data_IF_040287759187
#
_entry.id   IF_040287759187
#
_cell.length_a   1.000
_cell.length_b   1.000
_cell.length_c   1.000
_cell.angle_alpha   90.00
_cell.angle_beta   90.00
_cell.angle_gamma   90.00
#
_symmetry.space_group_name_H-M   'P 1'
#
loop_
_entity.id
_entity.type
_entity.pdbx_description
1 polymer ?
#
# COMPACT_ATOMS: atom_id res chain seq x y z
N UNK A 1 29.75 40.73 -25.52
CA UNK A 1 28.56 39.92 -24.52
C UNK A 1 27.29 39.17 -25.64
N UNK A 2 27.51 39.67 -26.54
CA UNK A 2 27.29 39.46 -28.14
C UNK A 2 27.34 37.50 -27.57
N UNK A 3 28.29 36.91 -27.84
CA UNK A 3 28.39 35.59 -28.29
C UNK A 3 28.03 34.89 -26.93
N UNK A 4 27.87 35.35 -26.00
CA UNK A 4 27.44 34.46 -24.82
C UNK A 4 25.93 34.05 -24.64
N UNK A 5 25.39 35.20 -24.77
CA UNK A 5 23.69 35.75 -25.45
C UNK A 5 23.24 34.93 -26.94
N UNK A 6 23.92 34.31 -27.37
CA UNK A 6 23.70 33.70 -28.58
C UNK A 6 24.06 32.32 -28.13
N UNK A 7 24.66 31.72 -27.58
CA UNK A 7 25.67 30.92 -26.79
C UNK A 7 24.14 30.11 -25.62
N UNK A 8 23.88 31.21 -25.00
CA UNK A 8 21.96 30.97 -24.15
C UNK A 8 21.06 30.49 -25.10
N UNK A 9 20.79 31.22 -26.32
CA UNK A 9 19.56 31.41 -27.00
C UNK A 9 19.85 29.89 -27.53
N UNK A 10 21.02 29.51 -28.14
CA UNK A 10 21.13 28.19 -28.28
C UNK A 10 20.90 26.76 -27.73
N UNK A 11 21.30 26.78 -26.21
CA UNK A 11 21.31 26.19 -25.53
C UNK A 11 19.40 26.26 -25.26
N UNK A 12 19.06 27.01 -25.22
CA UNK A 12 17.34 27.46 -24.85
C UNK A 12 16.88 26.78 -26.15
N UNK A 13 17.33 26.73 -26.80
CA UNK A 13 16.33 26.57 -28.29
C UNK A 13 16.48 24.78 -28.63
N UNK A 14 17.94 24.46 -28.04
CA UNK A 14 17.99 22.67 -27.97
C UNK A 14 17.02 22.29 -27.21
N UNK A 15 17.27 22.30 -25.62
CA UNK A 15 16.31 22.38 -24.02
C UNK A 15 14.74 22.41 -24.92
N UNK A 16 14.47 23.29 -25.41
CA UNK A 16 13.06 23.50 -26.40
C UNK A 16 12.46 22.28 -26.82
N UNK A 17 13.41 22.11 -28.09
CA UNK A 17 13.60 20.71 -29.21
C UNK A 17 13.50 19.60 -28.18
N UNK A 18 14.08 19.33 -27.07
CA UNK A 18 14.13 18.04 -26.32
C UNK A 18 12.92 18.09 -25.60
N UNK A 19 12.02 19.10 -24.97
CA UNK A 19 10.95 19.04 -24.39
C UNK A 19 10.16 18.79 -25.49
N UNK A 20 9.83 19.27 -26.29
CA UNK A 20 8.94 19.10 -27.69
C UNK A 20 8.97 17.59 -27.98
N UNK A 21 9.99 16.94 -28.25
CA UNK A 21 10.07 15.46 -28.73
C UNK A 21 9.99 14.24 -27.43
N UNK A 22 10.02 15.07 -26.10
CA UNK A 22 9.50 14.01 -25.18
C UNK A 22 7.79 14.23 -24.86
N UNK A 23 6.91 15.31 -25.21
CA UNK A 23 6.04 16.06 -24.67
C UNK A 23 5.40 14.78 -26.07
N UNK A 24 5.83 14.54 -27.46
CA UNK A 24 5.49 13.79 -28.04
C UNK A 24 5.41 12.58 -27.64
N UNK A 25 6.78 11.81 -27.18
CA UNK A 25 6.58 10.54 -27.10
C UNK A 25 5.50 10.12 -25.79
N UNK A 26 5.74 10.71 -24.96
CA UNK A 26 4.74 10.75 -23.55
C UNK A 26 3.38 10.89 -24.61
N UNK A 27 2.99 11.56 -25.72
CA UNK A 27 1.68 11.70 -26.24
C UNK A 27 0.98 10.37 -26.99
N UNK A 28 2.36 9.92 -27.57
CA UNK A 28 2.15 8.94 -28.56
C UNK A 28 2.19 7.34 -26.71
N UNK A 29 2.75 7.24 -25.88
CA UNK A 29 2.83 6.38 -24.71
C UNK A 29 1.14 6.74 -24.44
N UNK A 30 0.97 7.50 -23.97
CA UNK A 30 -0.61 8.02 -23.72
C UNK A 30 -1.96 7.40 -24.45
N UNK A 31 -1.60 7.51 -25.58
CA UNK A 31 -2.77 6.83 -26.75
C UNK A 31 -2.15 5.62 -27.11
N UNK A 32 -1.16 5.25 -27.01
CA UNK A 32 -0.49 3.50 -27.15
C UNK A 32 -1.59 2.98 -25.58
N UNK A 33 -1.14 3.13 -24.68
CA UNK A 33 -1.84 2.97 -23.27
C UNK A 33 -3.32 2.87 -23.46
N UNK A 34 -3.93 3.94 -23.73
CA UNK A 34 -5.43 4.43 -24.30
C UNK A 34 -6.00 3.08 -24.57
N UNK A 35 -5.51 3.25 -26.03
CA UNK A 35 -5.75 1.78 -26.54
C UNK A 35 -5.65 0.36 -26.76
N UNK A 36 -4.61 0.48 -25.94
CA UNK A 36 -4.38 -0.98 -25.24
C UNK A 36 -5.81 -1.50 -24.04
N UNK A 37 -6.27 -0.13 -23.11
CA UNK A 37 -7.39 -0.75 -22.34
C UNK A 37 -8.63 -0.49 -22.92
N UNK A 38 -9.04 0.12 -24.47
CA UNK A 38 -10.01 0.32 -25.11
C UNK A 38 -9.91 -1.24 -25.51
N UNK A 39 -9.21 -2.13 -26.30
CA UNK A 39 -9.21 -3.67 -26.38
C UNK A 39 -9.14 -4.21 -25.41
N UNK A 40 -8.99 -4.39 -24.00
CA UNK A 40 -8.90 -5.01 -22.66
C UNK A 40 -10.30 -5.12 -22.42
N UNK A 41 -11.35 -4.15 -22.23
CA UNK A 41 -12.32 -3.71 -22.35
C UNK A 41 -12.98 -4.69 -23.10
N UNK A 42 -13.17 -4.31 -24.19
CA UNK A 42 -13.55 -5.36 -25.40
C UNK A 42 -13.19 -6.93 -25.23
N UNK A 43 -12.43 -7.14 -25.04
CA UNK A 43 -11.87 -8.50 -24.83
C UNK A 43 -12.36 -9.24 -23.18
N UNK A 44 -12.51 -8.44 -21.84
CA UNK A 44 -13.09 -8.53 -21.20
C UNK A 44 -15.14 -8.51 -21.19
N UNK A 45 -15.41 -7.65 -22.06
CA UNK A 45 -17.02 -8.11 -22.44
C UNK A 45 -17.65 -9.43 -23.00
N UNK A 46 -16.20 -9.40 -24.05
CA UNK A 46 -16.68 -11.16 -24.72
C UNK A 46 -16.28 -12.11 -24.19
N UNK A 47 -15.60 -11.92 -22.97
CA UNK A 47 -15.57 -12.80 -21.96
C UNK A 47 -16.98 -13.16 -21.52
N UNK A 48 -17.62 -11.79 -20.82
CA UNK A 48 -18.64 -11.50 -19.89
C UNK A 48 -19.79 -12.22 -20.62
N UNK A 49 -19.90 -12.28 -22.29
CA UNK A 49 -21.45 -12.71 -22.89
C UNK A 49 -20.46 -14.23 -23.14
N UNK A 50 -19.44 -14.52 -22.85
CA UNK A 50 -19.48 -15.87 -23.39
C UNK A 50 -20.20 -16.53 -22.21
N UNK A 51 -19.60 -16.33 -20.66
CA UNK A 51 -19.84 -16.51 -19.55
C UNK A 51 -21.32 -16.84 -19.14
N UNK A 52 -22.26 -15.81 -20.07
CA UNK A 52 -23.44 -15.64 -20.10
C UNK A 52 -24.31 -16.58 -20.57
N UNK A 53 -23.74 -16.72 -21.73
CA UNK A 53 -24.20 -17.88 -22.96
C UNK A 53 -23.73 -19.30 -22.26
N UNK A 54 -22.81 -19.89 -21.36
CA UNK A 54 -22.93 -21.16 -20.75
C UNK A 54 -23.60 -21.11 -19.78
N UNK A 55 -24.20 -19.42 -19.07
CA UNK A 55 -24.68 -19.96 -17.96
C UNK A 55 -26.49 -20.50 -18.43
N UNK A 56 -26.69 -19.54 -19.26
CA UNK A 56 -28.45 -19.62 -20.00
C UNK A 56 -28.40 -21.17 -20.62
N UNK A 57 -27.12 -21.63 -21.35
CA UNK A 57 -26.95 -22.97 -21.77
C UNK A 57 -27.41 -24.31 -20.43
N UNK A 58 -26.81 -23.97 -19.30
CA UNK A 58 -27.12 -24.60 -18.35
C UNK A 58 -27.86 -24.53 -17.47
N UNK A 59 -28.15 -23.51 -17.43
CA UNK A 59 -30.27 -23.00 -17.08
C UNK A 59 -30.55 -24.22 -18.01
N UNK A 60 -30.84 -23.90 -18.82
CA UNK A 60 -31.74 -24.67 -20.55
C UNK A 60 -31.39 -26.46 -19.86
N UNK A 61 -30.55 -26.49 -19.72
CA UNK A 61 -29.77 -28.55 -19.37
C UNK A 61 -30.55 -28.71 -18.44
N UNK A 62 -30.42 -27.64 -17.42
CA UNK A 62 -31.18 -28.13 -16.03
C UNK A 62 -32.45 -28.26 -15.54
N UNK A 63 -33.09 -27.13 -16.82
CA UNK A 63 -34.37 -27.50 -17.44
C UNK A 63 -34.58 -28.40 -17.82
N UNK A 64 -34.58 -29.03 -18.74
CA UNK A 64 -34.97 -30.04 -18.98
C UNK A 64 -34.69 -31.18 -18.41
N UNK A 65 -33.59 -31.79 -17.80
CA UNK A 65 -32.86 -32.58 -16.89
C UNK A 65 -34.51 -32.68 -15.69
N UNK A 66 -35.24 -31.36 -15.22
CA UNK A 66 -35.76 -31.40 -14.08
C UNK A 66 -37.61 -31.88 -14.81
N UNK A 67 -37.24 -32.03 -15.95
CA UNK A 67 -38.87 -32.17 -17.42
C UNK A 67 -38.57 -33.76 -17.38
N UNK A 68 -37.06 -33.83 -17.35
CA UNK A 68 -37.09 -35.59 -17.53
C UNK A 68 -37.42 -36.57 -16.54
N UNK A 69 -37.30 -35.90 -15.44
CA UNK A 69 -37.01 -36.14 -14.04
C UNK A 69 -38.66 -36.08 -14.05
N UNK A 70 -39.59 -35.12 -13.88
CA UNK A 70 -40.95 -35.61 -13.72
C UNK A 70 -41.31 -36.53 -14.49
N UNK A 71 -41.22 -36.54 -15.79
CA UNK A 71 -41.94 -37.74 -16.73
C UNK A 71 -41.44 -38.93 -16.38
N UNK A 72 -40.36 -39.41 -15.58
CA UNK A 72 -39.42 -41.06 -14.83
C UNK A 72 -40.65 -40.67 -13.73
N UNK A 73 -41.00 -39.59 -12.83
CA UNK A 73 -41.71 -39.94 -11.84
C UNK A 73 -43.06 -40.28 -12.07
N UNK A 74 -43.51 -39.41 -12.79
CA UNK A 74 -44.67 -39.98 -13.46
C UNK A 74 -45.22 -41.34 -13.90
N UNK A 75 -44.40 -42.01 -15.02
CA UNK A 75 -43.82 -43.59 -15.39
C UNK A 75 -44.04 -44.30 -13.84
N UNK A 76 -42.83 -44.01 -13.19
CA UNK A 76 -42.86 -44.64 -12.03
C UNK A 76 -44.20 -45.20 -11.43
N UNK A 77 -44.90 -44.22 -10.94
CA UNK A 77 -45.95 -43.93 -10.07
C UNK A 77 -46.88 -44.76 -11.03
N UNK A 78 -46.87 -44.92 -11.99
CA UNK A 78 -47.86 -46.05 -12.77
C UNK A 78 -47.74 -47.23 -12.53
N UNK A 79 -46.24 -47.46 -12.67
CA UNK A 79 -45.78 -49.09 -12.31
C UNK A 79 -45.88 -49.70 -11.27
N UNK A 80 -46.00 -49.05 -10.44
CA UNK A 80 -46.38 -49.61 -8.90
C UNK A 80 -47.87 -50.00 -8.50
N UNK A 81 -48.76 -49.44 -9.68
CA UNK A 81 -50.29 -49.74 -9.59
C UNK A 81 -50.68 -51.50 -9.86
N UNK A 82 -50.05 -52.20 -10.09
CA UNK A 82 -49.78 -54.19 -9.69
C UNK A 82 -49.11 -54.61 -9.22
N UNK A 83 -50.22 -55.29 -7.95
CA UNK A 83 -49.15 -56.33 -6.90
C UNK A 83 -49.58 -57.61 -7.64
N UNK A 84 -47.76 -58.04 -8.04
CA UNK A 84 -47.44 -59.32 -7.43
C UNK A 84 -46.57 -59.53 -6.39
N UNK A 85 -46.94 -60.26 -5.24
CA UNK A 85 -46.43 -61.54 -4.46
C UNK A 85 -45.51 -62.51 -5.16
N UNK A 86 -44.58 -62.91 -4.36
CA UNK A 86 -44.46 -64.20 -3.57
C UNK A 86 -43.18 -64.31 -3.62
N UNK A 87 -42.80 -65.08 -2.08
CA UNK A 87 -41.52 -65.94 -2.14
C UNK A 87 -40.58 -66.07 -2.35
N UNK A 88 -39.18 -65.79 -1.74
CA UNK A 88 -38.58 -67.15 -1.87
C UNK A 88 -36.88 -67.32 -1.74
N UNK A 89 -35.98 -67.43 -0.60
CA UNK A 89 -35.19 -68.40 -0.50
C UNK A 89 -33.73 -68.52 -1.52
N UNK A 90 -32.83 -68.96 -0.41
CA UNK A 90 -31.35 -69.20 -1.27
C UNK A 90 -30.24 -68.56 -1.59
N UNK A 91 -28.97 -69.40 -0.69
CA UNK A 91 -27.87 -68.81 -0.75
C UNK A 91 -27.20 -69.72 -2.55
N UNK A 92 -26.33 -69.20 -2.71
CA UNK A 92 -24.74 -69.99 -3.28
C UNK A 92 -24.65 -69.46 -3.88
N UNK A 93 -23.06 -69.39 -4.43
CA UNK A 93 -22.21 -69.82 -5.38
C UNK A 93 -21.89 -69.33 -7.22
N UNK A 94 -21.17 -68.45 -7.17
CA UNK A 94 -20.44 -68.33 -8.33
C UNK A 94 -20.92 -69.09 -9.36
N UNK A 95 -20.26 -68.46 -10.74
CA UNK A 95 -19.80 -68.75 -12.00
C UNK A 95 -20.46 -67.89 -13.05
N UNK A 96 -19.76 -67.32 -13.92
CA UNK A 96 -20.36 -67.41 -15.41
C UNK A 96 -20.29 -66.23 -16.77
N UNK A 97 -19.52 -65.69 -17.14
CA UNK A 97 -19.12 -65.23 -18.59
C UNK A 97 -20.35 -64.95 -19.64
N UNK A 98 -20.20 -62.97 -19.56
CA UNK A 98 -20.95 -62.87 -20.60
C UNK A 98 -21.44 -61.46 -19.98
N UNK A 99 -21.17 -60.30 -21.67
CA UNK A 99 -21.03 -58.67 -21.60
C UNK A 99 -22.19 -58.71 -21.80
N UNK A 100 -23.18 -57.45 -21.38
CA UNK A 100 -24.07 -56.58 -21.76
C UNK A 100 -24.16 -56.32 -20.41
N UNK A 101 -23.98 -54.55 -20.35
CA UNK A 101 -25.07 -53.15 -19.44
C UNK A 101 -24.25 -52.37 -18.79
N UNK A 102 -23.77 -51.06 -19.53
CA UNK A 102 -23.50 -49.98 -18.83
C UNK A 102 -24.24 -49.73 -17.42
N UNK A 103 -23.40 -50.56 -16.57
CA UNK A 103 -23.71 -50.25 -14.80
C UNK A 103 -23.59 -48.46 -14.84
N UNK A 104 -25.06 -47.81 -15.43
CA UNK A 104 -25.03 -46.67 -15.05
C UNK A 104 -25.02 -46.48 -13.18
N UNK A 105 -23.76 -46.32 -13.12
CA UNK A 105 -22.77 -45.89 -11.91
C UNK A 105 -23.96 -44.94 -11.69
N UNK A 106 -24.78 -44.92 -10.57
CA UNK A 106 -25.47 -43.69 -9.88
C UNK A 106 -23.84 -42.80 -9.41
N UNK A 107 -23.65 -41.67 -10.10
CA UNK A 107 -22.44 -40.80 -9.43
C UNK A 107 -22.72 -40.48 -8.10
N UNK A 108 -21.96 -41.51 -6.71
CA UNK A 108 -22.18 -41.31 -5.63
C UNK A 108 -21.91 -40.17 -5.18
N UNK A 109 -22.61 -39.25 -4.79
CA UNK A 109 -22.22 -38.21 -4.09
C UNK A 109 -21.13 -38.33 -3.34
N UNK A 110 -20.90 -39.23 -2.29
CA UNK A 110 -19.70 -39.70 -1.59
C UNK A 110 -18.34 -39.61 -2.51
N UNK A 111 -18.13 -40.29 -4.02
CA UNK A 111 -17.66 -40.14 -4.70
C UNK A 111 -16.91 -38.79 -5.40
N UNK A 112 -18.50 -37.88 -5.41
CA UNK A 112 -17.93 -36.54 -5.86
C UNK A 112 -16.88 -35.64 -4.93
N UNK A 113 -17.83 -35.69 -3.56
CA UNK A 113 -16.35 -35.24 -2.43
C UNK A 113 -15.46 -35.73 -2.44
N UNK A 114 -15.40 -37.20 -2.67
CA UNK A 114 -13.77 -37.48 -2.66
C UNK A 114 -13.17 -36.90 -3.97
N UNK A 115 -13.27 -36.96 -4.69
CA UNK A 115 -12.76 -36.10 -6.52
C UNK A 115 -12.52 -35.10 -6.05
N UNK A 116 -13.17 -34.03 -4.98
CA UNK A 116 -12.73 -32.36 -4.37
C UNK A 116 -11.81 -32.62 -3.75
N UNK A 117 -11.83 -33.69 -2.42
CA UNK A 117 -10.81 -33.48 -1.61
C UNK A 117 -9.78 -34.21 -2.26
N UNK A 118 -9.70 -35.01 -3.20
CA UNK A 118 -8.30 -35.21 -3.52
C UNK A 118 -8.03 -34.10 -4.36
N UNK A 119 -8.56 -33.55 -5.12
CA UNK A 119 -7.96 -32.35 -5.65
C UNK A 119 -7.50 -31.12 -5.49
N UNK A 120 -8.36 -30.91 -3.95
CA UNK A 120 -7.66 -30.04 -2.74
C UNK A 120 -6.36 -30.79 -2.33
N UNK A 121 -6.39 -31.42 -1.81
CA UNK A 121 -4.84 -31.97 -1.24
C UNK A 121 -3.54 -32.29 -2.24
N UNK A 122 -4.21 -32.47 -3.88
CA UNK A 122 -3.15 -32.48 -5.03
C UNK A 122 -2.52 -30.72 -5.26
N UNK A 123 -3.77 -29.87 -4.92
CA UNK A 123 -3.26 -28.28 -4.88
C UNK A 123 -3.14 -27.95 -3.73
N UNK A 124 -2.74 -28.75 -2.46
CA UNK A 124 -1.89 -28.32 -1.29
C UNK A 124 -0.86 -29.01 -1.79
N UNK A 125 -0.33 -30.26 -1.97
CA UNK A 125 0.98 -30.79 -2.27
C UNK A 125 1.47 -30.39 -3.31
N UNK A 126 0.75 -29.88 -4.05
CA UNK A 126 1.98 -28.59 -5.43
C UNK A 126 2.32 -27.70 -4.92
N UNK A 127 1.24 -26.78 -3.94
CA UNK A 127 1.55 -25.66 -3.63
C UNK A 127 3.00 -25.81 -2.56
N UNK A 128 2.84 -26.71 -1.83
CA UNK A 128 4.38 -27.03 -0.93
C UNK A 128 5.67 -27.12 -1.26
N UNK A 129 5.31 -28.01 -2.77
CA UNK A 129 6.26 -28.25 -3.66
C UNK A 129 6.58 -27.02 -4.62
N UNK A 130 6.10 -26.20 -5.09
CA UNK A 130 6.17 -25.46 -5.50
C UNK A 130 7.05 -24.19 -4.48
N UNK A 131 6.60 -23.96 -3.25
CA UNK A 131 7.06 -23.25 -1.95
C UNK A 131 8.80 -24.08 -1.27
N UNK A 132 8.82 -24.97 -1.54
CA UNK A 132 10.33 -25.82 -1.14
C UNK A 132 10.92 -25.76 -2.43
N UNK A 133 10.21 -25.54 -3.98
CA UNK A 133 11.45 -25.21 -4.98
C UNK A 133 11.84 -23.89 -5.14
N UNK A 134 10.99 -23.05 -4.69
CA UNK A 134 10.94 -21.45 -4.61
C UNK A 134 11.99 -21.06 -3.23
N UNK A 135 12.02 -22.16 -2.91
CA UNK A 135 12.77 -21.49 -1.15
C UNK A 135 14.05 -20.68 -1.06
N UNK A 136 14.94 -21.67 -2.28
CA UNK A 136 16.18 -20.54 -2.10
C UNK A 136 16.42 -19.27 -2.97
N UNK A 137 15.22 -18.93 -4.15
CA UNK A 137 15.38 -17.91 -4.57
C UNK A 137 14.14 -16.77 -4.09
N UNK A 138 13.59 -17.35 -3.31
CA UNK A 138 12.78 -16.60 -2.02
C UNK A 138 13.90 -15.68 -0.74
N UNK A 139 14.52 -16.92 -0.33
CA UNK A 139 15.47 -16.26 0.79
C UNK A 139 17.12 -15.20 0.07
N UNK A 140 17.23 -15.84 -1.17
CA UNK A 140 18.16 -14.11 -2.15
C UNK A 140 17.17 -13.25 -1.89
N UNK A 141 15.90 -13.55 -2.59
CA UNK A 141 15.35 -12.29 -2.25
C UNK A 141 15.17 -11.67 -1.01
N UNK A 142 14.94 -12.34 -0.10
CA UNK A 142 14.92 -11.62 0.93
C UNK A 142 16.15 -11.11 1.68
N UNK A 143 17.09 -11.83 1.11
CA UNK A 143 18.20 -10.79 1.47
C UNK A 143 18.65 -9.40 0.95
N UNK A 144 17.75 -8.81 0.04
CA UNK A 144 17.90 -7.57 -0.64
C UNK A 144 17.18 -6.37 0.23
N UNK A 145 17.54 -5.20 0.42
CA UNK A 145 16.72 -4.46 0.90
C UNK A 145 15.39 -4.03 0.06
N UNK A 146 14.13 -4.05 0.94
CA UNK A 146 13.32 -3.84 0.13
C UNK A 146 13.46 -2.24 -0.64
N UNK A 147 12.77 -2.40 -1.60
CA UNK A 147 12.75 -0.84 -2.66
C UNK A 147 11.54 0.13 -1.67
N UNK A 148 11.56 1.29 -1.79
CA UNK A 148 10.90 2.39 -1.18
C UNK A 148 8.99 2.20 -2.40
N UNK A 149 8.45 2.29 -1.46
CA UNK A 149 7.32 2.18 -2.06
C UNK A 149 6.93 4.07 -1.97
N UNK A 150 6.94 4.72 -3.19
CA UNK A 150 6.36 5.98 -3.61
C UNK A 150 4.95 6.00 -3.60
N UNK A 151 4.35 6.29 -2.58
CA UNK A 151 2.65 6.73 -3.28
C UNK A 151 2.88 8.07 -3.55
N UNK A 152 1.59 8.41 -4.43
CA UNK A 152 1.52 9.53 -5.16
C UNK A 152 0.35 10.34 -4.65
N UNK A 153 -0.21 9.60 -3.75
CA UNK A 153 -2.02 9.54 -3.22
C UNK A 153 -1.33 10.90 -2.20
N UNK A 154 -2.73 12.17 -3.13
CA UNK A 154 -2.51 13.42 -1.53
C UNK A 154 -2.98 12.90 -0.32
N UNK A 155 -2.58 13.13 0.37
CA UNK A 155 -2.74 13.06 2.04
C UNK A 155 -3.36 14.69 2.32
N UNK A 156 -4.83 14.83 2.44
CA UNK A 156 -5.79 15.92 2.64
C UNK A 156 -5.25 15.82 4.23
N UNK A 157 -5.08 14.85 5.04
CA UNK A 157 -4.94 15.12 6.58
C UNK A 157 -3.17 15.78 7.14
N UNK A 158 -2.28 15.51 5.74
CA UNK A 158 -1.11 15.85 5.68
C UNK A 158 -0.90 17.58 5.40
N UNK A 159 -1.78 17.98 4.09
CA UNK A 159 -1.94 19.29 3.88
C UNK A 159 -2.20 20.13 4.58
N UNK A 160 -3.55 19.95 5.34
CA UNK A 160 -4.12 20.17 6.79
C UNK A 160 -3.19 20.47 7.34
N UNK A 161 -2.35 19.53 8.02
CA UNK A 161 -1.68 20.07 8.89
C UNK A 161 -0.62 20.82 8.78
N UNK A 162 0.07 21.11 7.27
CA UNK A 162 0.79 22.08 6.88
C UNK A 162 0.20 23.64 7.08
N UNK A 163 -1.09 23.15 6.43
CA UNK A 163 -1.50 24.60 6.35
C UNK A 163 -1.38 25.28 7.88
N UNK A 164 -2.24 24.55 9.03
CA UNK A 164 -2.33 25.12 10.35
C UNK A 164 -0.78 25.02 10.98
N UNK A 165 0.18 24.31 10.61
CA UNK A 165 1.55 24.84 10.73
C UNK A 165 1.98 26.14 10.28
N UNK A 166 1.67 26.39 8.75
CA UNK A 166 1.90 27.36 8.45
C UNK A 166 1.43 29.01 8.43
N UNK A 167 -0.10 28.43 8.99
CA UNK A 167 -0.56 29.83 9.72
C UNK A 167 0.01 30.08 10.88
N UNK A 168 0.27 29.27 11.94
CA UNK A 168 0.47 29.23 13.09
C UNK A 168 1.95 29.87 13.21
N UNK A 169 2.52 29.35 12.27
CA UNK A 169 4.34 29.83 12.03
C UNK A 169 4.14 31.59 12.03
N UNK A 170 2.77 31.67 10.93
CA UNK A 170 3.20 33.03 10.44
C UNK A 170 2.35 33.94 11.64
N UNK A 171 1.44 33.17 12.76
CA UNK A 171 0.96 34.00 13.55
C UNK A 171 2.01 34.55 14.72
N UNK A 172 2.81 33.90 14.85
CA UNK A 172 4.15 33.44 16.10
C UNK A 172 4.36 34.80 15.54
N UNK A 173 4.98 34.89 13.59
CA UNK A 173 5.71 35.62 13.80
C UNK A 173 5.69 37.07 13.08
N UNK A 174 3.90 36.98 13.00
CA UNK A 174 3.52 38.40 13.20
C UNK A 174 3.56 39.22 14.74
N UNK A 175 3.20 38.12 15.98
CA UNK A 175 3.57 38.63 17.22
C UNK A 175 4.72 38.86 17.80
N UNK A 176 5.56 38.28 17.19
CA UNK A 176 7.39 38.73 17.53
C UNK A 176 7.88 39.96 16.75
N UNK A 177 7.02 40.38 15.78
CA UNK A 177 7.77 41.15 14.53
C UNK A 177 6.92 42.49 14.99
N UNK A 178 5.65 42.83 15.17
CA UNK A 178 4.79 43.55 15.49
C UNK A 178 4.98 43.86 16.89
N UNK A 179 5.53 45.21 17.52
CA UNK A 179 5.61 45.57 18.36
C UNK A 179 4.46 46.46 18.64
N UNK A 180 3.41 46.14 19.47
CA UNK A 180 1.78 46.35 19.69
C UNK A 180 1.92 47.38 20.90
N UNK A 181 1.79 48.76 20.67
CA UNK A 181 1.21 49.75 22.12
C UNK A 181 -0.29 49.99 22.00
N UNK A 182 -0.55 50.30 23.11
CA UNK A 182 -2.17 51.18 23.45
C UNK A 182 -2.21 52.27 22.27
N UNK A 183 -3.15 52.59 21.87
CA UNK A 183 -3.20 54.02 21.21
C UNK A 183 -3.76 55.10 22.21
N UNK A 184 -2.76 55.52 23.19
CA UNK A 184 -2.55 56.64 24.25
C UNK A 184 -3.32 57.96 23.70
N UNK A 185 -3.73 58.53 22.59
CA UNK A 185 -4.10 59.22 22.36
C UNK A 185 -6.04 58.84 22.50
N UNK A 186 -6.43 57.52 22.54
CA UNK A 186 -8.09 57.61 22.53
C UNK A 186 -8.49 57.69 23.63
N UNK A 187 -7.25 57.83 25.04
CA UNK A 187 -7.19 57.30 26.37
C UNK A 187 -8.10 58.33 27.00
N UNK A 188 -8.82 58.34 27.71
CA UNK A 188 -9.37 59.69 28.79
C UNK A 188 -7.98 60.24 29.65
N UNK A 189 -7.95 61.53 29.53
CA UNK A 189 -6.33 61.95 31.07
C UNK A 189 -6.64 61.45 32.36
N UNK A 190 -5.83 60.83 32.89
CA UNK A 190 -5.63 60.20 34.06
C UNK A 190 -5.79 58.73 34.12
N UNK A 191 -6.20 58.25 33.00
CA UNK A 191 -6.62 56.70 32.65
C UNK A 191 -5.41 56.09 31.75
N UNK A 192 -4.40 56.84 31.71
CA UNK A 192 -3.00 56.07 30.93
C UNK A 192 -2.03 54.65 31.86
N UNK A 193 -2.50 54.81 32.52
CA UNK A 193 -1.96 53.58 33.47
C UNK A 193 -2.78 52.02 33.48
N UNK A 194 -4.09 51.95 33.50
CA UNK A 194 -5.03 51.42 33.38
C UNK A 194 -5.07 50.90 31.80
N UNK A 195 -4.86 51.85 30.80
CA UNK A 195 -4.85 51.21 29.52
C UNK A 195 -3.70 50.38 28.69
N UNK A 196 -2.07 50.63 29.71
CA UNK A 196 -0.95 50.01 29.79
C UNK A 196 -0.96 48.86 30.32
N UNK A 197 -2.30 48.54 31.76
CA UNK A 197 -1.92 47.57 32.21
C UNK A 197 -3.09 46.43 31.63
N UNK A 198 -4.04 47.06 30.71
CA UNK A 198 -4.77 45.60 30.24
C UNK A 198 -3.99 45.47 28.59
N UNK A 199 -3.49 46.38 27.98
CA UNK A 199 -3.14 46.12 26.62
C UNK A 199 -1.49 45.24 26.89
N UNK A 200 -0.87 45.08 28.69
CA UNK A 200 0.22 44.51 29.08
C UNK A 200 -0.73 42.85 29.35
N UNK A 201 -1.73 42.47 29.83
CA UNK A 201 -2.64 41.70 29.72
C UNK A 201 -3.28 40.72 28.95
N UNK A 202 -3.68 41.67 27.59
CA UNK A 202 -3.86 41.00 26.65
C UNK A 202 -2.89 40.44 25.92
N UNK A 203 -1.91 41.23 26.04
CA UNK A 203 -0.43 40.55 25.03
C UNK A 203 0.39 39.04 25.77
N UNK A 204 -0.09 39.50 27.15
CA UNK A 204 0.35 37.98 27.45
C UNK A 204 -0.70 36.87 27.43
N UNK A 205 -2.08 37.61 27.26
CA UNK A 205 -2.68 36.52 27.14
C UNK A 205 -2.67 35.88 25.56
N UNK A 206 -2.63 36.91 24.94
CA UNK A 206 -2.37 36.85 23.45
C UNK A 206 -0.87 35.58 23.28
N UNK A 207 0.44 35.96 23.82
CA UNK A 207 0.89 34.85 23.76
C UNK A 207 0.95 33.89 24.56
N UNK A 208 0.02 33.38 25.45
CA UNK A 208 -0.10 32.20 26.10
C UNK A 208 -1.05 31.55 25.12
N UNK A 209 -2.13 32.48 25.01
CA UNK A 209 -2.96 31.47 23.92
C UNK A 209 -2.17 30.66 22.36
N UNK A 210 -1.30 31.29 21.86
CA UNK A 210 -0.33 31.07 20.81
C UNK A 210 0.56 29.12 21.50
N UNK A 211 1.29 29.80 22.35
CA UNK A 211 1.86 28.89 22.84
C UNK A 211 1.11 27.15 23.41
N UNK A 212 -0.22 27.57 23.52
CA UNK A 212 -1.07 26.29 24.05
C UNK A 212 -1.23 25.53 22.81
N UNK A 213 -1.82 26.90 21.63
CA UNK A 213 -2.13 26.04 20.08
C UNK A 213 -0.56 25.59 20.21
N UNK A 214 0.55 26.32 20.04
CA UNK A 214 1.72 25.59 19.43
C UNK A 214 1.98 24.09 19.81
N UNK A 215 1.49 24.07 21.17
CA UNK A 215 1.39 23.15 22.06
C UNK A 215 0.34 21.57 21.62
N UNK A 216 -0.05 21.72 21.38
CA UNK A 216 -1.93 21.32 20.92
C UNK A 216 -1.40 20.68 19.29
N UNK A 217 -0.69 22.19 18.84
CA UNK A 217 -0.16 21.67 17.27
C UNK A 217 1.10 20.60 17.19
N UNK A 218 1.90 20.67 18.14
CA UNK A 218 3.11 19.75 18.58
C UNK A 218 2.45 18.40 18.63
N UNK A 219 1.44 17.95 19.59
CA UNK A 219 0.84 16.99 20.14
C UNK A 219 -0.05 16.54 18.94
N UNK A 220 -0.70 17.00 17.78
CA UNK A 220 -1.16 16.58 16.81
C UNK A 220 -0.27 15.95 15.76
N UNK A 221 0.48 16.83 15.78
CA UNK A 221 1.63 16.30 14.47
C UNK A 221 2.52 14.87 15.01
N UNK A 222 2.63 14.85 16.52
CA UNK A 222 3.66 13.72 16.86
C UNK A 222 2.37 12.42 16.77
N UNK A 223 1.68 12.56 17.12
CA UNK A 223 0.14 11.22 16.46
C UNK A 223 -0.31 11.30 15.26
N UNK A 224 -0.27 11.89 14.56
CA UNK A 224 -0.06 11.49 13.01
C UNK A 224 1.35 11.12 12.67
N UNK A 225 2.38 10.94 13.10
CA UNK A 225 3.98 10.81 13.16
C UNK A 225 3.93 8.87 13.45
N UNK A 226 3.37 8.90 14.84
CA UNK A 226 3.01 7.47 15.43
C UNK A 226 2.43 6.55 14.31
N UNK A 227 0.93 7.34 14.02
CA UNK A 227 0.11 6.27 12.65
C UNK A 227 0.56 6.24 11.76
N UNK A 228 1.79 7.13 11.50
CA UNK A 228 1.96 6.51 9.89
C UNK A 228 2.93 5.36 9.92
N UNK A 229 3.95 5.39 10.96
CA UNK A 229 4.90 4.48 11.16
C UNK A 229 4.07 2.89 11.41
N UNK A 230 4.44 2.07 10.88
CA UNK A 230 4.18 0.70 11.16
C UNK A 230 4.64 0.90 13.08
N UNK A 231 4.68 -0.44 13.18
CA UNK A 231 5.10 -1.11 14.41
C UNK A 231 5.46 -0.28 15.83
N UNK A 232 5.67 1.63 15.17
CA UNK A 232 5.77 2.11 16.19
C UNK A 232 4.68 2.74 16.99
N UNK A 233 3.62 1.81 16.91
CA UNK A 233 2.54 2.12 18.01
C UNK A 233 2.29 0.73 18.49
N UNK A 234 1.21 1.15 19.88
CA UNK A 234 0.51 0.00 20.79
C UNK A 234 -0.70 0.37 20.50
N UNK A 235 -1.50 -0.18 20.08
CA UNK A 235 -3.21 -0.20 20.02
C UNK A 235 -4.14 -0.35 21.74
N UNK A 236 -4.58 0.88 22.44
CA UNK A 236 -4.76 0.16 24.15
C UNK A 236 -6.57 1.02 23.29
N UNK A 237 -7.18 0.47 24.58
CA UNK A 237 -8.67 0.67 24.36
C UNK A 237 -9.51 2.01 23.94
N UNK A 238 -8.18 3.14 25.06
CA UNK A 238 -9.07 4.20 25.00
C UNK A 238 -8.04 5.35 23.68
N UNK A 239 -6.64 4.91 23.60
CA UNK A 239 -5.97 5.44 22.44
C UNK A 239 -4.72 5.25 22.49
N UNK A 240 -3.96 5.83 21.27
CA UNK A 240 -2.77 4.75 20.64
C UNK A 240 -1.39 5.34 21.14
N UNK A 241 -0.60 4.56 21.60
CA UNK A 241 0.48 5.03 22.57
C UNK A 241 1.85 4.78 21.70
N UNK A 242 3.25 5.53 21.67
CA UNK A 242 3.80 5.47 20.54
C UNK A 242 4.82 4.18 21.71
N UNK A 243 5.64 3.30 20.64
CA UNK A 243 6.12 2.36 21.65
C UNK A 243 7.54 2.95 22.32
N UNK A 244 8.02 2.48 22.88
CA UNK A 244 9.24 2.99 23.75
C UNK A 244 10.40 3.40 22.44
N UNK A 245 10.89 2.29 21.45
CA UNK A 245 11.66 2.94 20.84
C UNK A 245 11.14 3.85 19.48
N UNK A 246 10.07 4.04 19.21
CA UNK A 246 9.48 5.28 18.93
C UNK A 246 9.51 6.69 19.37
N UNK A 247 9.70 6.87 20.86
CA UNK A 247 9.35 7.29 21.65
C UNK A 247 10.42 7.96 21.40
N UNK A 248 11.66 7.14 21.97
CA UNK A 248 13.51 7.67 21.57
C UNK A 248 13.93 8.24 20.08
N UNK A 249 13.16 7.34 19.10
CA UNK A 249 13.55 7.52 17.97
C UNK A 249 13.26 9.53 17.58
N UNK A 250 11.93 9.75 18.58
CA UNK A 250 11.39 10.94 17.77
C UNK A 250 12.21 12.33 18.51
N UNK A 251 13.38 11.51 19.81
CA UNK A 251 14.41 12.40 20.43
C UNK A 251 15.49 12.11 20.09
N UNK A 252 16.08 11.25 19.27
CA UNK A 252 17.23 11.30 18.94
C UNK A 252 17.30 11.67 17.37
N UNK A 253 16.45 12.77 16.80
CA UNK A 253 16.58 12.99 15.43
C UNK A 253 17.74 13.39 14.92
N UNK A 254 18.91 13.86 15.68
CA UNK A 254 20.71 13.78 15.26
C UNK A 254 21.05 12.91 15.37
N UNK A 255 22.05 12.50 14.13
CA UNK A 255 22.76 11.67 13.94
C UNK A 255 23.99 12.21 15.24
N UNK A 256 24.50 10.43 15.65
CA UNK A 256 25.47 10.51 16.81
C UNK A 256 26.50 10.38 16.13
N UNK A 257 27.68 11.49 16.53
CA UNK A 257 28.95 11.21 15.80
C UNK A 257 29.67 9.96 16.75
N UNK A 258 30.40 9.01 16.26
CA UNK A 258 30.97 7.71 16.59
C UNK A 258 32.47 7.99 16.57
N UNK A 259 33.09 8.79 15.49
CA UNK A 259 34.59 8.91 15.29
C UNK A 259 35.17 9.36 13.84
N UNK A 260 36.00 9.60 13.65
CA UNK A 260 36.51 10.16 12.26
C UNK A 260 37.83 9.13 11.69
N UNK A 261 37.72 9.18 10.05
CA UNK A 261 38.62 8.48 9.63
C UNK A 261 39.72 9.04 8.77
N UNK A 262 40.59 8.71 8.96
CA UNK A 262 41.80 10.01 8.18
C UNK A 262 42.61 9.21 7.20
N UNK A 263 42.23 9.24 6.08
CA UNK A 263 42.73 9.12 4.55
C UNK A 263 43.91 9.52 4.80
N UNK A 264 44.92 8.89 4.20
CA UNK A 264 46.13 9.15 3.84
C UNK A 264 46.12 10.01 2.48
N UNK A 265 47.13 11.08 2.18
CA UNK A 265 46.68 12.20 0.77
C UNK A 265 47.33 11.01 -0.17
N UNK A 266 47.88 10.02 0.04
CA UNK A 266 48.42 9.44 -1.01
C UNK A 266 47.35 8.42 -2.05
N UNK A 267 46.18 8.52 -1.22
CA UNK A 267 44.98 7.77 -1.53
C UNK A 267 43.73 8.90 -2.40
N UNK A 268 44.55 10.44 -2.46
CA UNK A 268 43.61 11.44 -3.18
C UNK A 268 44.04 11.47 -4.85
N UNK A 269 43.13 11.40 -5.60
CA UNK A 269 43.62 12.59 -7.10
C UNK A 269 44.36 13.44 -6.89
N UNK A 270 45.54 13.39 -7.79
CA UNK A 270 46.36 14.89 -7.76
C UNK A 270 45.81 16.09 -7.84
N UNK A 271 44.58 15.98 -8.19
CA UNK A 271 43.86 17.77 -8.21
C UNK A 271 43.03 17.53 -7.40
N UNK A 272 42.65 17.26 -6.55
CA UNK A 272 41.75 17.56 -4.87
C UNK A 272 42.62 17.64 -3.90
N UNK A 273 41.74 19.08 -3.02
CA UNK A 273 42.38 19.14 -1.64
C UNK A 273 41.69 18.55 -0.48
N UNK A 274 42.37 18.36 0.37
CA UNK A 274 42.02 17.44 1.42
C UNK A 274 40.66 18.13 2.02
N UNK A 275 40.15 17.50 2.22
CA UNK A 275 38.77 17.78 2.77
C UNK A 275 38.00 16.92 3.98
N UNK A 276 37.07 17.63 4.86
CA UNK A 276 36.50 17.12 5.76
C UNK A 276 35.30 16.31 4.92
N UNK A 277 34.78 15.52 5.08
CA UNK A 277 33.78 14.98 4.60
C UNK A 277 32.86 14.32 5.71
N UNK A 278 31.26 14.66 6.04
CA UNK A 278 30.99 14.27 6.85
C UNK A 278 29.67 13.17 5.97
N UNK A 279 30.34 11.47 6.52
CA UNK A 279 29.55 10.50 6.31
C UNK A 279 28.05 9.80 7.42
N UNK A 280 27.37 10.19 6.99
CA UNK A 280 25.97 9.26 7.87
C UNK A 280 25.97 7.91 6.65
N UNK A 281 25.91 6.90 8.14
CA UNK A 281 26.00 5.69 7.84
C UNK A 281 24.97 4.72 8.85
N UNK A 282 24.52 4.21 8.13
CA UNK A 282 23.68 2.96 8.55
C UNK A 282 24.43 1.75 9.56
N UNK A 283 23.91 1.50 11.02
CA UNK A 283 24.76 0.37 11.38
C UNK A 283 25.42 -1.18 10.76
N UNK A 284 24.52 -1.05 9.85
CA UNK A 284 25.17 -2.28 9.31
C UNK A 284 26.26 -2.11 8.23
N UNK A 285 26.06 -0.57 7.44
CA UNK A 285 27.19 -0.19 6.88
C UNK A 285 28.58 0.09 7.84
N UNK A 286 27.86 0.62 9.00
CA UNK A 286 28.94 0.99 9.80
C UNK A 286 29.95 -0.41 10.26
N UNK A 287 29.14 -0.95 10.59
CA UNK A 287 29.47 -2.73 10.67
C UNK A 287 30.53 -3.17 9.66
N UNK A 288 29.94 -3.26 8.38
CA UNK A 288 31.06 -4.22 7.06
C UNK A 288 32.38 -3.15 7.09
N UNK A 289 32.15 -1.47 7.17
CA UNK A 289 33.16 -0.98 7.24
C UNK A 289 34.42 -1.12 8.26
N UNK A 290 33.83 -1.07 9.55
CA UNK A 290 34.76 -1.99 10.87
C UNK A 290 34.86 -3.30 10.64
N UNK A 291 34.93 -4.48 9.61
CA UNK A 291 34.79 -5.37 9.62
C UNK A 291 35.67 -5.65 8.40
N UNK A 292 36.06 -4.80 7.43
CA UNK A 292 37.00 -4.54 6.13
C UNK A 292 38.41 -3.36 6.90
N UNK A 293 38.31 -2.85 7.81
CA UNK A 293 39.24 -2.00 8.25
C UNK A 293 39.94 -2.57 9.53
N UNK A 294 39.26 -4.14 10.37
CA UNK A 294 40.39 -5.30 10.88
C UNK A 294 41.25 -5.83 10.47
N UNK A 295 40.56 -6.66 8.84
CA UNK A 295 41.21 -7.38 8.41
C UNK A 295 42.48 -6.72 7.43
#
# INVERSE_FOLDING_TARGET
>A
MTIRKELAEKKLGNVNKDYELTIEKLQRKLEEAHNNYKKKEKEFEETLDHLQTDIDSLENEKGEMKEKLKLLSKKAQIEVSLPKSISGSQLSSLQSIGPTLPAVVKDSPLLMQEIDNLKRLFHQERNERIKLQNQKVKEQLDTLTPLPSFKNDRDEVLENLFKEGATLKKEILSALTKSSFPPMYKVKPGNGAEAWRRHFLEERDRILSLKLKAVQFQAKVAAETIKRKRGGKIEADFTIFPTKEMAKALTETKSVKVGYLKIPKSCLPTNEKPRIVNLELDFENLQKILKTLLQ
#
